data_IF_983406480352
#
_entry.id   IF_983406480352
#
_cell.length_a   1.000
_cell.length_b   1.000
_cell.length_c   1.000
_cell.angle_alpha   90.00
_cell.angle_beta   90.00
_cell.angle_gamma   90.00
#
_symmetry.space_group_name_H-M   'P 1'
#
loop_
_entity.id
_entity.type
_entity.pdbx_description
1 polymer ?
#
# COMPACT_ATOMS: atom_id res chain seq x y z
N UNK A 1 -15.45 0.26 -7.74
CA UNK A 1 -14.66 0.19 -6.33
C UNK A 1 -13.03 -0.20 -6.60
N UNK A 2 -11.74 0.49 -6.35
CA UNK A 2 -10.58 0.26 -6.60
C UNK A 2 -9.99 -1.34 -5.97
N UNK A 3 -9.35 -1.80 -6.44
CA UNK A 3 -9.08 -3.58 -6.19
C UNK A 3 -7.98 -2.84 -4.94
N UNK A 4 -8.05 -4.30 -3.69
CA UNK A 4 -7.02 -4.15 -2.58
C UNK A 4 -5.69 -4.43 -3.06
N UNK A 5 -4.49 -3.74 -3.13
CA UNK A 5 -3.32 -4.27 -3.74
C UNK A 5 -2.70 -5.69 -3.12
N UNK A 6 -2.36 -6.34 -3.71
CA UNK A 6 -1.36 -7.30 -3.40
C UNK A 6 -0.21 -6.93 -2.89
N UNK A 7 0.32 -7.29 -1.71
CA UNK A 7 1.52 -7.19 -0.47
C UNK A 7 2.05 -8.32 0.08
N UNK A 8 3.14 -7.91 0.29
CA UNK A 8 3.61 -9.21 0.90
C UNK A 8 5.11 -8.42 1.51
N UNK A 9 6.05 -9.08 2.72
CA UNK A 9 6.90 -8.59 3.15
C UNK A 9 8.20 -9.38 3.29
N UNK A 10 8.86 -9.04 2.09
CA UNK A 10 10.56 -9.57 1.73
C UNK A 10 11.65 -8.95 2.14
N UNK A 11 12.23 -9.68 3.13
CA UNK A 11 13.46 -9.79 3.25
C UNK A 11 13.76 -8.32 4.24
N UNK A 12 12.11 -7.95 5.03
CA UNK A 12 11.92 -6.62 6.04
C UNK A 12 11.37 -6.14 5.48
N UNK A 13 11.25 -6.01 3.97
CA UNK A 13 10.63 -4.68 2.92
C UNK A 13 9.19 -4.79 2.78
N UNK A 14 8.37 -3.70 2.52
CA UNK A 14 7.05 -3.81 2.12
C UNK A 14 7.32 -3.62 0.30
N UNK A 15 6.61 -4.88 -0.35
CA UNK A 15 6.29 -5.15 -1.50
C UNK A 15 5.17 -5.03 -1.83
N UNK A 16 4.69 -4.38 -3.02
CA UNK A 16 3.31 -4.37 -3.36
C UNK A 16 3.27 -4.45 -4.91
N UNK A 17 2.14 -4.78 -5.39
CA UNK A 17 1.86 -5.26 -6.52
C UNK A 17 0.58 -4.78 -6.98
N UNK A 18 0.31 -4.01 -7.39
CA UNK A 18 -1.17 -3.90 -8.17
C UNK A 18 -0.99 -3.36 -9.49
N UNK A 19 -1.57 -3.36 -10.24
CA UNK A 19 -1.54 -3.08 -11.83
C UNK A 19 -2.39 -2.55 -12.71
N UNK A 20 -2.98 -1.28 -12.32
CA UNK A 20 -3.85 -0.47 -12.72
C UNK A 20 -3.53 0.98 -13.06
N UNK A 21 -3.82 1.52 -14.00
CA UNK A 21 -3.29 2.56 -13.98
C UNK A 21 -3.99 3.75 -13.64
N UNK A 22 -3.67 4.69 -13.10
CA UNK A 22 -4.29 5.90 -12.08
C UNK A 22 -4.12 5.62 -10.95
N UNK A 23 -3.51 4.56 -10.48
CA UNK A 23 -3.64 4.28 -9.19
C UNK A 23 -2.33 4.01 -8.57
N UNK A 24 -2.44 5.00 -7.10
CA UNK A 24 -1.23 5.01 -6.40
C UNK A 24 -1.42 4.08 -4.93
N UNK A 25 -0.87 3.64 -4.80
CA UNK A 25 -0.33 2.49 -3.97
C UNK A 25 -0.01 3.44 -2.40
N UNK A 26 -0.84 2.69 -1.25
CA UNK A 26 -0.17 3.67 0.37
C UNK A 26 0.01 2.51 0.98
N UNK A 27 0.77 2.99 2.14
CA UNK A 27 0.85 2.22 3.22
C UNK A 27 0.80 2.68 4.57
N UNK A 28 0.69 2.23 5.77
CA UNK A 28 1.00 2.99 6.71
C UNK A 28 1.16 2.12 7.68
N UNK A 29 1.90 2.22 8.82
CA UNK A 29 2.37 1.53 9.96
C UNK A 29 1.68 1.80 11.28
N UNK A 30 0.61 2.75 11.41
CA UNK A 30 -0.38 3.04 12.68
C UNK A 30 -1.23 3.00 12.01
N UNK A 31 -2.04 3.29 10.59
CA UNK A 31 -3.52 2.71 10.01
C UNK A 31 -4.22 4.56 9.94
N UNK A 32 -3.37 5.07 10.29
CA UNK A 32 -3.76 6.69 10.40
C UNK A 32 -3.15 7.54 9.37
N UNK A 33 -1.43 7.39 9.56
CA UNK A 33 -1.00 7.93 8.63
C UNK A 33 -0.37 7.55 7.34
N UNK A 34 -0.73 7.76 6.16
CA UNK A 34 -0.23 7.08 4.95
C UNK A 34 0.87 7.59 3.88
N UNK A 35 1.58 6.86 3.80
CA UNK A 35 2.29 7.06 2.40
C UNK A 35 2.59 6.87 1.01
N UNK A 36 2.86 7.14 0.33
CA UNK A 36 2.99 6.75 -1.20
C UNK A 36 4.14 5.93 -1.23
N UNK A 37 3.44 4.48 -1.44
CA UNK A 37 4.48 3.22 -1.98
C UNK A 37 5.35 3.77 -3.24
N UNK A 38 6.42 3.85 -3.58
CA UNK A 38 7.53 3.66 -4.65
C UNK A 38 8.18 2.45 -4.17
N UNK A 39 7.85 1.64 -5.54
CA UNK A 39 8.29 0.25 -5.97
C UNK A 39 10.33 0.33 -5.35
N UNK A 40 10.79 1.80 -6.13
CA UNK A 40 12.46 1.27 -6.16
C UNK A 40 12.54 2.40 -4.93
N UNK A 41 12.11 2.33 -4.23
CA UNK A 41 12.34 2.79 -2.90
C UNK A 41 11.27 1.93 -1.43
N UNK A 42 11.51 0.33 -1.49
CA UNK A 42 10.89 -0.21 -1.11
C UNK A 42 11.17 0.17 0.88
N UNK A 43 9.50 0.48 1.30
CA UNK A 43 9.99 0.80 3.26
C UNK A 43 10.60 -0.46 3.93
N UNK A 44 11.38 -0.32 4.69
CA UNK A 44 11.63 -1.36 5.53
C UNK A 44 10.42 -1.51 6.40
N UNK A 45 9.78 -2.11 7.02
CA UNK A 45 8.62 -2.44 7.69
C UNK A 45 9.01 -3.58 8.98
N UNK A 46 8.06 -3.69 10.16
CA UNK A 46 8.45 -4.60 11.10
C UNK A 46 6.77 -4.83 11.62
N UNK A 47 6.69 -5.57 12.24
CA UNK A 47 5.07 -5.90 12.29
C UNK A 47 4.39 -5.76 11.58
N UNK A 48 2.66 -5.23 11.84
CA UNK A 48 1.65 -4.58 10.70
C UNK A 48 1.59 -3.98 10.12
N UNK A 49 1.43 -3.48 8.39
CA UNK A 49 1.28 -2.81 7.85
C UNK A 49 0.06 -2.88 7.32
N UNK A 50 -0.42 -1.76 7.32
CA UNK A 50 -1.81 -1.18 6.86
C UNK A 50 -1.52 -0.79 5.47
N UNK A 51 -2.03 -1.66 4.28
CA UNK A 51 -2.29 -1.08 2.79
C UNK A 51 -3.95 -0.87 2.34
N UNK A 52 -3.54 0.13 1.06
CA UNK A 52 -4.73 0.59 0.64
C UNK A 52 -4.26 0.95 -0.85
N UNK A 53 -5.13 1.36 -2.27
CA UNK A 53 -4.87 2.18 -3.60
C UNK A 53 -5.50 3.48 -3.42
N UNK A 54 -5.74 4.10 -3.97
CA UNK A 54 -6.42 5.15 -4.33
C UNK A 54 -6.21 5.79 -5.21
N UNK A 55 -7.31 6.25 -5.75
CA UNK A 55 -7.35 6.83 -7.03
C UNK A 55 -6.19 8.29 -7.12
N UNK A 56 -5.86 8.72 -8.84
CA UNK A 56 -4.90 9.74 -8.76
C UNK A 56 -5.64 10.58 -7.94
N UNK A 57 -6.68 10.90 -8.74
CA UNK A 57 -7.46 11.92 -7.31
C UNK A 57 -7.68 12.25 -6.13
N UNK A 58 -7.67 11.39 -5.65
CA UNK A 58 -7.75 10.56 -4.41
C UNK A 58 -9.05 10.67 -4.03
N UNK A 59 -10.21 10.60 -4.81
CA UNK A 59 -11.55 10.66 -4.38
C UNK A 59 -11.75 9.33 -4.02
N UNK A 60 -11.34 8.17 -4.59
CA UNK A 60 -11.57 6.79 -4.27
C UNK A 60 -10.29 6.35 -3.95
N UNK A 61 -10.28 5.63 -2.92
CA UNK A 61 -9.82 4.05 -2.44
C UNK A 61 -10.15 2.85 -2.21
N UNK A 62 -9.47 1.93 -1.93
CA UNK A 62 -10.13 0.39 -2.07
C UNK A 62 -9.90 0.35 -0.58
N UNK A 63 -10.46 -1.05 -0.06
CA UNK A 63 -10.41 -1.51 1.22
C UNK A 63 -9.07 -1.24 1.85
N UNK A 64 -8.89 -0.81 3.17
CA UNK A 64 -8.02 -1.17 3.88
C UNK A 64 -7.54 -2.80 4.34
N UNK A 65 -6.31 -2.95 3.87
CA UNK A 65 -6.03 -4.71 4.67
C UNK A 65 -5.01 -4.40 5.31
N UNK A 66 -4.64 -5.25 6.20
CA UNK A 66 -3.48 -5.36 6.96
C UNK A 66 -2.15 -6.82 6.37
N UNK A 67 -0.97 -6.58 6.69
CA UNK A 67 -0.45 -7.94 6.45
C UNK A 67 0.34 -8.01 7.49
N UNK A 68 1.38 -8.91 7.89
CA UNK A 68 2.57 -8.99 8.52
C UNK A 68 3.75 -9.83 7.65
#
# INVERSE_FOLDING_TARGET
>A
RLPVPGARIEQGQLAMNVQFPGVELQYSLDGTQWQTYIDSQRPEVSGEVFIRSVSASGERSSRITSIK
#
